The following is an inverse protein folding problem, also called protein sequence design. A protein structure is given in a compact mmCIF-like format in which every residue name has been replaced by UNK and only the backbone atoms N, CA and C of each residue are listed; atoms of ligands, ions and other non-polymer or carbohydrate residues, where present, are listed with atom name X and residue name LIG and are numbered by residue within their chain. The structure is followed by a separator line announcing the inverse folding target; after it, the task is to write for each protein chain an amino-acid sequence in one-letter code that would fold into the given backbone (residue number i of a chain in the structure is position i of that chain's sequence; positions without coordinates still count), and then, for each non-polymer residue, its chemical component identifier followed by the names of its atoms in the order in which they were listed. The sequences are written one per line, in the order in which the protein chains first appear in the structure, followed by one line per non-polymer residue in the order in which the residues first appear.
data_IF_166835071761
#
_entry.id   IF_166835071761
#
_cell.length_a   1.000
_cell.length_b   1.000
_cell.length_c   1.000
_cell.angle_alpha   90.00
_cell.angle_beta   90.00
_cell.angle_gamma   90.00
#
_symmetry.space_group_name_H-M   'P 1'
#
loop_
_entity.id
_entity.type
_entity.pdbx_description
1 polymer ?
#
# COMPACT_ATOMS: atom_id res chain seq x y z
N UNK A 1 -30.34 -2.93 3.51
CA UNK A 1 -29.74 -3.79 3.41
C UNK A 1 -28.20 -4.12 4.15
N UNK A 2 -26.83 -4.65 5.11
CA UNK A 2 -25.94 -3.75 5.54
C UNK A 2 -24.92 -5.07 5.49
N UNK A 3 -23.90 -4.91 4.63
CA UNK A 3 -22.83 -5.90 4.02
C UNK A 3 -22.05 -6.03 5.52
N UNK A 4 -22.33 -7.81 5.58
CA UNK A 4 -21.81 -8.09 7.31
C UNK A 4 -19.95 -8.40 7.18
N UNK A 5 -20.01 -8.97 5.87
CA UNK A 5 -18.30 -9.35 5.61
C UNK A 5 -18.29 -9.58 3.90
N UNK A 6 -17.07 -9.40 3.59
CA UNK A 6 -16.88 -10.18 2.10
C UNK A 6 -15.45 -10.75 2.02
N UNK A 7 -15.48 -11.74 1.15
CA UNK A 7 -15.04 -12.60 1.62
C UNK A 7 -14.33 -13.28 -0.05
N UNK A 8 -13.49 -13.64 -0.95
CA UNK A 8 -13.12 -14.36 -1.76
C UNK A 8 -13.79 -15.63 -1.97
N UNK A 9 -14.20 -16.03 -3.22
CA UNK A 9 -14.66 -17.23 -3.50
C UNK A 9 -13.62 -18.25 -3.99
N UNK A 10 -13.24 -19.52 -3.14
CA UNK A 10 -12.16 -20.04 -3.04
C UNK A 10 -11.63 -20.47 -4.46
N UNK A 11 -12.46 -21.18 -4.84
CA UNK A 11 -13.04 -21.68 -6.81
C UNK A 11 -13.02 -20.85 -7.75
N UNK A 12 -13.62 -19.92 -7.66
CA UNK A 12 -13.72 -18.68 -8.84
C UNK A 12 -13.44 -17.35 -8.89
N UNK A 13 -12.62 -17.22 -7.69
CA UNK A 13 -11.96 -15.72 -7.37
C UNK A 13 -13.29 -14.32 -7.45
N UNK A 14 -14.68 -15.04 -7.19
CA UNK A 14 -15.69 -13.99 -6.71
C UNK A 14 -15.49 -13.11 -5.52
N UNK A 15 -16.32 -11.97 -5.98
CA UNK A 15 -16.23 -11.84 -4.36
C UNK A 15 -17.53 -11.95 -3.72
N UNK A 16 -17.32 -12.38 -2.50
CA UNK A 16 -18.84 -13.41 -1.79
C UNK A 16 -18.81 -11.93 -0.57
N UNK A 17 -20.31 -11.41 -0.36
CA UNK A 17 -20.65 -10.71 0.31
C UNK A 17 -22.03 -11.35 1.42
N UNK A 18 -21.25 -11.28 2.40
CA UNK A 18 -22.30 -11.76 3.47
C UNK A 18 -23.21 -10.75 4.19
N UNK A 19 -24.46 -10.49 4.00
CA UNK A 19 -25.30 -9.79 3.93
C UNK A 19 -26.29 -10.15 5.43
N UNK A 20 -26.47 -8.89 6.10
CA UNK A 20 -27.99 -8.93 7.03
C UNK A 20 -29.07 -8.68 6.30
N UNK A 21 -30.07 -10.00 6.15
CA UNK A 21 -31.26 -9.47 5.56
C UNK A 21 -31.23 -10.73 4.19
N UNK A 22 -32.11 -10.65 3.48
CA UNK A 22 -32.60 -11.52 1.86
C UNK A 22 -32.65 -10.70 1.05
N UNK A 23 -31.86 -11.10 0.07
CA UNK A 23 -31.95 -10.81 -1.43
C UNK A 23 -32.41 -12.13 -2.41
N UNK A 24 -33.09 -11.81 -3.45
CA UNK A 24 -33.41 -12.85 -4.24
C UNK A 24 -32.93 -12.54 -5.79
N UNK A 25 -32.49 -13.17 -6.31
CA UNK A 25 -32.25 -13.65 -7.95
C UNK A 25 -33.01 -12.70 -9.16
N UNK A 26 -32.50 -10.64 -9.56
CA UNK A 26 -33.37 -10.50 -10.65
C UNK A 26 -33.34 -9.00 -9.05
N UNK A 27 -33.10 -8.88 -8.24
CA UNK A 27 -33.48 -7.94 -7.31
C UNK A 27 -32.53 -6.59 -7.73
N UNK A 28 -33.40 -5.55 -7.85
CA UNK A 28 -32.34 -4.34 -8.27
C UNK A 28 -31.25 -3.64 -6.82
N UNK A 29 -30.51 -3.89 -6.45
CA UNK A 29 -29.67 -3.23 -5.43
C UNK A 29 -28.63 -1.79 -5.69
N UNK A 30 -28.50 -1.47 -5.16
CA UNK A 30 -27.35 -0.45 -4.64
C UNK A 30 -27.06 -0.65 -3.67
N UNK A 31 -25.10 -0.38 -4.18
CA UNK A 31 -23.97 -0.23 -3.26
C UNK A 31 -23.43 0.90 -2.79
N UNK A 32 -22.86 1.34 -1.64
CA UNK A 32 -22.46 2.38 -1.13
C UNK A 32 -21.65 1.97 -0.20
N UNK A 33 -20.27 2.61 -0.48
CA UNK A 33 -18.87 2.36 0.35
C UNK A 33 -18.85 3.55 1.23
N UNK A 34 -18.52 3.29 2.53
CA UNK A 34 -18.66 4.12 3.97
C UNK A 34 -17.30 4.89 3.40
N UNK A 35 -17.41 5.85 2.68
CA UNK A 35 -16.80 7.35 2.17
C UNK A 35 -15.64 7.47 3.31
N UNK A 36 -15.93 7.71 4.51
CA UNK A 36 -15.14 7.84 5.64
C UNK A 36 -14.14 6.82 6.45
N UNK A 37 -14.64 5.65 6.62
CA UNK A 37 -13.69 4.08 6.52
C UNK A 37 -12.59 4.29 5.24
N UNK A 38 -13.71 4.28 4.04
CA UNK A 38 -12.70 4.09 3.21
C UNK A 38 -10.88 5.32 2.75
N UNK A 39 -11.79 6.15 3.51
CA UNK A 39 -10.68 7.76 3.60
C UNK A 39 -9.60 7.63 4.45
N UNK A 40 -9.80 6.57 5.68
CA UNK A 40 -8.60 6.20 6.53
C UNK A 40 -8.12 4.75 5.79
N UNK A 41 -8.74 4.01 5.55
CA UNK A 41 -8.08 2.91 5.16
C UNK A 41 -7.15 3.36 3.30
N UNK A 42 -7.46 4.26 2.64
CA UNK A 42 -6.81 4.58 1.58
C UNK A 42 -5.24 5.59 2.07
N UNK A 43 -5.37 6.42 3.15
CA UNK A 43 -4.55 7.51 4.08
C UNK A 43 -3.18 6.05 4.48
N UNK A 44 -3.96 5.06 5.50
CA UNK A 44 -2.97 4.17 5.97
C UNK A 44 -2.42 3.49 4.39
N UNK A 45 -3.17 2.95 3.95
CA UNK A 45 -2.46 1.99 2.55
C UNK A 45 -0.94 3.01 2.01
N UNK A 46 -1.58 4.35 1.70
CA UNK A 46 -0.41 5.23 0.74
C UNK A 46 0.66 5.36 1.85
N UNK A 47 0.93 5.65 3.24
CA UNK A 47 1.44 5.83 4.14
C UNK A 47 2.39 4.35 3.73
N UNK A 48 1.96 3.30 3.75
CA UNK A 48 2.62 1.68 3.25
C UNK A 48 3.36 1.83 2.70
N UNK A 49 3.22 2.45 1.38
CA UNK A 49 3.98 2.45 0.59
C UNK A 49 5.13 3.09 0.73
N UNK A 50 4.80 4.53 1.28
CA UNK A 50 6.07 5.53 1.58
C UNK A 50 7.31 4.81 2.51
N UNK A 51 6.08 4.03 3.88
CA UNK A 51 7.15 3.88 4.70
C UNK A 51 7.79 2.61 4.23
N UNK A 52 7.46 1.80 3.29
CA UNK A 52 8.50 0.78 2.81
C UNK A 52 9.57 1.16 1.83
N UNK A 53 9.59 2.12 1.02
CA UNK A 53 10.60 2.99 0.75
C UNK A 53 11.38 3.69 1.53
N UNK A 54 10.95 4.40 2.80
CA UNK A 54 11.87 4.42 3.40
C UNK A 54 13.09 4.04 3.97
N UNK A 55 11.69 2.86 4.85
CA UNK A 55 12.98 1.26 5.03
C UNK A 55 14.02 0.91 4.10
N UNK A 56 13.76 0.71 2.91
CA UNK A 56 14.53 0.61 1.78
C UNK A 56 15.98 1.27 1.55
N UNK A 57 15.64 2.72 1.61
CA UNK A 57 16.29 3.84 1.36
C UNK A 57 17.39 3.64 2.74
N UNK A 58 16.92 3.47 3.94
CA UNK A 58 17.45 3.69 5.09
C UNK A 58 18.50 2.19 5.80
N UNK A 59 17.83 1.25 5.30
CA UNK A 59 18.42 -0.16 5.65
C UNK A 59 19.05 -1.07 4.68
N UNK A 60 18.61 -0.91 3.02
CA UNK A 60 18.97 -1.60 2.22
C UNK A 60 18.14 -1.87 1.39
N UNK A 61 18.19 -2.33 -0.27
CA UNK A 61 17.33 -3.68 -0.58
C UNK A 61 16.96 -4.66 -0.36
N UNK A 62 17.41 -5.23 0.79
CA UNK A 62 17.39 -6.25 1.50
C UNK A 62 15.75 -6.33 1.97
N UNK A 63 15.40 -5.06 2.30
CA UNK A 63 13.61 -4.85 2.56
C UNK A 63 13.03 -5.08 1.89
N UNK A 64 12.01 -6.43 1.85
CA UNK A 64 11.11 -6.74 1.17
C UNK A 64 9.59 -6.53 2.31
N UNK A 65 8.50 -6.33 1.81
CA UNK A 65 7.11 -6.94 2.28
C UNK A 65 7.41 -8.44 2.45
N UNK A 66 6.72 -8.60 3.87
CA UNK A 66 6.39 -9.66 4.23
C UNK A 66 4.81 -9.96 4.54
N UNK A 67 4.27 -9.03 5.10
CA UNK A 67 3.23 -8.54 4.90
C UNK A 67 2.60 -7.33 5.76
N UNK A 68 1.30 -7.41 5.84
CA UNK A 68 0.19 -6.11 5.80
C UNK A 68 -0.94 -5.55 6.24
N UNK A 69 -1.10 -4.95 6.81
CA UNK A 69 -2.46 -4.75 7.53
C UNK A 69 -2.83 -2.88 7.08
N UNK A 70 -3.65 -2.41 6.39
CA UNK A 70 -4.31 -1.33 5.93
C UNK A 70 -5.66 -1.29 6.45
N UNK A 71 -5.82 -1.06 8.03
CA UNK A 71 -7.23 -0.76 8.63
C UNK A 71 -7.73 0.84 8.92
N UNK A 72 -9.01 1.06 8.76
CA UNK A 72 -8.98 2.49 9.33
C UNK A 72 -8.64 3.18 10.41
N UNK A 73 -8.03 2.61 11.43
CA UNK A 73 -7.05 2.80 12.80
C UNK A 73 -5.53 2.90 13.03
N UNK A 74 -5.26 1.95 12.13
CA UNK A 74 -3.72 1.69 11.85
C UNK A 74 -3.39 1.02 10.49
N UNK A 75 -1.69 1.14 10.21
CA UNK A 75 -1.32 0.22 9.61
C UNK A 75 -0.78 -0.64 10.21
N UNK A 76 -0.36 -1.86 9.53
CA UNK A 76 1.03 -2.78 10.74
C UNK A 76 1.61 -2.95 8.69
N UNK A 77 2.87 -3.04 9.08
CA UNK A 77 4.03 -3.20 7.99
C UNK A 77 4.99 -4.33 8.06
N UNK A 78 5.29 -5.66 7.48
CA UNK A 78 5.42 -6.45 8.15
C UNK A 78 6.98 -6.52 6.96
N UNK A 79 8.15 -6.67 7.45
CA UNK A 79 9.06 -6.74 6.27
C UNK A 79 10.23 -7.97 7.28
N UNK A 80 10.95 -8.07 5.86
CA UNK A 80 12.80 -8.39 6.18
C UNK A 80 13.39 -7.69 6.55
N UNK A 81 14.45 -7.85 7.84
CA UNK A 81 15.29 -7.27 8.69
C UNK A 81 15.96 -8.18 9.42
N UNK A 82 17.29 -7.96 9.62
CA UNK A 82 17.61 -9.31 10.37
C UNK A 82 18.56 -8.99 11.65
N UNK A 83 18.33 -7.48 12.07
CA UNK A 83 18.31 -6.88 13.37
C UNK A 83 17.16 -6.12 13.68
N UNK A 84 16.65 -5.31 14.94
CA UNK A 84 15.87 -4.34 15.41
C UNK A 84 16.54 -3.27 14.83
N UNK A 85 15.11 -2.16 14.92
CA UNK A 85 15.50 -1.37 14.26
C UNK A 85 16.13 -0.49 15.68
N UNK A 86 16.93 0.70 15.23
CA UNK A 86 17.37 1.56 16.47
C UNK A 86 16.48 2.77 16.74
N UNK A 87 16.07 3.53 17.78
CA UNK A 87 15.24 4.32 18.07
C UNK A 87 15.02 5.89 16.68
N UNK A 88 16.81 5.60 16.75
CA UNK A 88 17.45 6.88 15.54
C UNK A 88 17.12 6.03 14.07
N UNK A 89 16.50 5.05 13.61
CA UNK A 89 16.62 4.50 12.50
C UNK A 89 14.63 4.31 12.44
N UNK A 90 13.64 4.03 13.30
CA UNK A 90 12.81 4.56 13.49
C UNK A 90 11.81 5.95 13.55
N UNK A 91 12.95 6.62 14.16
CA UNK A 91 12.53 8.42 13.94
C UNK A 91 13.00 8.48 11.97
N UNK A 92 14.28 8.41 12.13
CA UNK A 92 14.39 8.79 10.31
C UNK A 92 13.38 7.93 9.18
N UNK A 93 12.63 7.09 9.66
CA UNK A 93 11.70 6.57 8.83
C UNK A 93 10.53 7.26 8.87
N UNK A 94 10.20 7.64 9.97
CA UNK A 94 8.87 8.55 10.21
C UNK A 94 9.29 9.71 9.80
N UNK A 95 10.36 10.08 9.89
CA UNK A 95 10.35 11.85 9.40
C UNK A 95 10.82 11.78 7.63
N UNK A 96 11.19 10.69 7.16
CA UNK A 96 11.27 10.55 5.77
C UNK A 96 9.80 10.56 4.86
N UNK A 97 8.88 9.53 5.65
CA UNK A 97 7.42 9.71 5.17
C UNK A 97 6.61 11.14 5.84
N UNK A 98 6.93 11.48 6.57
CA UNK A 98 6.58 12.69 6.89
C UNK A 98 6.70 14.14 6.21
N UNK A 99 8.13 13.61 5.13
CA UNK A 99 8.68 14.53 4.39
C UNK A 99 7.95 14.93 3.28
N UNK A 100 7.29 13.13 2.50
CA UNK A 100 6.60 12.96 1.13
C UNK A 100 5.31 13.25 1.95
N UNK A 101 4.82 13.06 2.78
CA UNK A 101 3.09 13.68 2.96
C UNK A 101 2.89 15.39 2.90
N UNK A 102 4.54 15.82 3.06
CA UNK A 102 4.06 17.31 3.03
C UNK A 102 4.52 17.79 1.55
N UNK A 103 4.77 17.18 0.55
CA UNK A 103 4.93 16.98 -0.04
C UNK A 103 4.03 17.72 -1.47
N UNK A 104 2.62 16.61 -0.59
CA UNK A 104 1.13 16.92 -1.23
C UNK A 104 1.69 16.73 -3.07
N UNK A 105 2.32 15.87 -3.12
CA UNK A 105 2.71 15.47 -4.43
C UNK A 105 1.31 14.18 -4.95
N UNK A 106 1.36 14.12 -6.34
CA UNK A 106 -0.01 13.63 -7.02
C UNK A 106 -0.01 12.18 -6.69
N UNK A 107 -0.71 11.23 -6.37
CA UNK A 107 -0.57 9.75 -6.45
C UNK A 107 -1.14 9.39 -7.70
N UNK A 108 -0.28 8.86 -8.85
CA UNK A 108 -0.63 8.36 -9.90
C UNK A 108 -0.37 6.51 -10.00
N UNK A 109 -1.41 5.97 -10.68
CA UNK A 109 -1.33 4.61 -11.19
C UNK A 109 -1.83 4.57 -12.47
N UNK A 110 -0.52 3.48 -13.11
CA UNK A 110 -0.84 2.81 -14.08
C UNK A 110 -1.07 1.64 -14.68
N UNK A 111 -1.88 1.27 -15.97
CA UNK A 111 -2.13 -0.40 -16.26
C UNK A 111 -1.23 -0.36 -17.03
N UNK A 112 0.26 -1.64 -16.93
CA UNK A 112 1.29 -1.98 -17.61
C UNK A 112 1.16 -3.09 -17.70
N UNK A 113 1.82 -4.37 -18.53
CA UNK A 113 2.79 -5.44 -19.01
C UNK A 113 3.44 -5.26 -17.32
N UNK A 114 3.85 -7.01 -17.00
CA UNK A 114 5.02 -6.88 -15.63
C UNK A 114 6.00 -6.82 -15.89
N UNK A 115 6.39 -6.51 -17.53
CA UNK A 115 7.93 -6.87 -18.11
C UNK A 115 7.73 -5.09 -17.76
N UNK A 116 6.99 -4.47 -18.54
CA UNK A 116 7.17 -2.91 -18.43
C UNK A 116 7.32 -2.61 -16.89
N UNK A 117 6.82 -3.22 -16.01
CA UNK A 117 6.78 -2.43 -15.09
C UNK A 117 8.38 -3.11 -14.35
N UNK A 118 8.71 -3.71 -14.39
CA UNK A 118 10.01 -4.36 -14.47
C UNK A 118 10.80 -3.03 -14.85
N UNK A 119 10.82 -2.32 -16.03
CA UNK A 119 11.84 -1.83 -16.75
C UNK A 119 12.05 -0.68 -16.16
N UNK A 120 10.61 -0.35 -15.56
CA UNK A 120 10.74 1.04 -14.53
C UNK A 120 11.05 0.91 -13.11
N UNK A 121 11.55 -0.64 -12.52
CA UNK A 121 11.67 -0.08 -11.68
C UNK A 121 10.63 -0.92 -10.57
N UNK A 122 9.72 -0.83 -11.06
CA UNK A 122 8.09 -0.91 -10.25
C UNK A 122 8.39 -2.36 -9.43
N UNK A 123 8.55 -2.18 -7.75
CA UNK A 123 8.53 -3.17 -6.81
C UNK A 123 7.36 -4.43 -6.90
N UNK A 124 8.00 -5.20 -6.78
CA UNK A 124 6.52 -6.32 -7.35
C UNK A 124 6.57 -7.05 -5.57
N UNK A 125 5.24 -7.98 -5.35
CA UNK A 125 5.19 -8.47 -3.60
C UNK A 125 5.92 -9.57 -4.17
N UNK A 126 6.60 -10.31 -3.13
CA UNK A 126 7.73 -11.32 -3.35
C UNK A 126 6.13 -12.19 -2.97
N UNK A 127 6.73 -13.00 -4.00
CA UNK A 127 5.86 -14.35 -4.23
C UNK A 127 4.47 -14.42 -5.04
N UNK A 128 4.07 -13.34 -5.54
CA UNK A 128 2.57 -12.80 -6.55
C UNK A 128 3.38 -13.23 -7.79
N UNK A 129 1.97 -14.24 -8.10
CA UNK A 129 1.93 -14.36 -9.74
C UNK A 129 1.32 -13.58 -9.91
N UNK A 130 1.49 -12.33 -11.31
CA UNK A 130 0.94 -11.48 -12.11
C UNK A 130 0.40 -11.83 -13.22
N UNK A 131 -1.10 -11.58 -13.77
CA UNK A 131 -1.62 -11.85 -15.09
C UNK A 131 -0.52 -10.98 -16.03
N UNK A 132 -1.72 -10.80 -17.06
CA UNK A 132 -0.86 -10.08 -18.78
C UNK A 132 -1.02 -8.42 -18.30
N UNK A 133 -1.51 -7.94 -16.83
CA UNK A 133 -1.41 -6.92 -16.42
C UNK A 133 -1.56 -6.56 -15.50
N UNK A 134 -0.67 -4.96 -14.89
CA UNK A 134 -0.21 -5.33 -13.27
C UNK A 134 -0.46 -3.50 -13.24
N UNK A 135 -1.20 -3.36 -12.27
CA UNK A 135 -1.70 -2.22 -11.67
C UNK A 135 -0.53 -1.50 -10.85
N UNK A 136 0.42 -0.56 -11.21
CA UNK A 136 1.54 0.71 -10.82
C UNK A 136 1.20 1.34 -10.26
N UNK A 137 1.27 1.80 -9.09
CA UNK A 137 0.89 2.90 -8.26
C UNK A 137 2.32 3.74 -8.05
N UNK A 138 2.72 4.65 -8.33
CA UNK A 138 3.54 5.87 -8.13
C UNK A 138 3.28 6.77 -7.10
N UNK A 139 4.09 7.33 -6.34
CA UNK A 139 3.92 8.65 -5.27
C UNK A 139 4.87 9.36 -5.11
N UNK A 140 5.25 10.48 -4.48
CA UNK A 140 6.18 10.90 -3.91
C UNK A 140 7.51 11.42 -5.44
N UNK A 141 7.84 12.66 -5.20
CA UNK A 141 9.03 13.16 -6.09
C UNK A 141 9.97 13.28 -5.43
N UNK A 142 11.40 12.75 -6.58
CA UNK A 142 12.64 12.55 -5.46
C UNK A 142 13.78 12.98 -6.93
N UNK A 143 14.43 13.84 -6.69
CA UNK A 143 15.24 14.78 -7.41
C UNK A 143 16.51 13.90 -7.37
N UNK A 144 16.95 13.77 -8.85
CA UNK A 144 18.13 12.92 -9.47
C UNK A 144 17.97 11.39 -9.63
N UNK A 145 17.94 10.59 -8.65
CA UNK A 145 18.07 9.25 -7.99
C UNK A 145 16.76 8.31 -7.74
N UNK A 146 15.31 9.15 -7.72
CA UNK A 146 14.40 8.50 -7.83
C UNK A 146 14.13 7.11 -8.62
N UNK A 147 13.14 6.82 -8.32
CA UNK A 147 11.88 5.77 -9.60
C UNK A 147 11.69 6.16 -10.64
N UNK A 148 11.33 5.16 -11.02
CA UNK A 148 10.15 5.88 -12.41
C UNK A 148 11.05 6.17 -13.67
N UNK A 149 10.60 6.91 -14.74
CA UNK A 149 10.74 7.60 -15.66
C UNK A 149 11.24 8.88 -14.94
N UNK A 150 12.59 8.52 -15.50
CA UNK A 150 13.76 9.81 -15.34
C UNK A 150 14.27 9.63 -14.17
N UNK A 151 14.17 8.67 -13.10
CA UNK A 151 14.18 8.97 -11.63
C UNK A 151 13.71 9.32 -10.77
N UNK A 152 12.71 10.03 -11.04
CA UNK A 152 11.62 11.10 -10.35
C UNK A 152 10.74 10.53 -9.18
N UNK A 153 10.55 9.33 -9.16
CA UNK A 153 9.49 8.75 -8.42
C UNK A 153 10.04 8.51 -7.04
N UNK A 154 9.17 8.58 -5.74
CA UNK A 154 10.42 8.27 -4.79
C UNK A 154 9.46 6.87 -4.74
N UNK A 155 8.23 6.35 -4.41
CA UNK A 155 7.62 4.87 -4.10
C UNK A 155 6.82 4.81 -5.54
N UNK A 156 7.68 3.11 -6.36
CA UNK A 156 7.07 2.55 -7.42
C UNK A 156 6.98 1.15 -7.04
N UNK A 157 5.06 1.20 -6.88
CA UNK A 157 4.96 -0.41 -6.58
C UNK A 157 4.05 -0.85 -7.32
N UNK A 158 3.64 -2.12 -7.46
CA UNK A 158 2.80 -2.77 -7.96
C UNK A 158 1.91 -3.13 -6.99
N UNK A 159 0.40 -2.44 -6.95
CA UNK A 159 -0.37 -2.94 -6.28
C UNK A 159 -2.06 -2.38 -6.99
N UNK A 160 -2.93 -3.51 -6.20
CA UNK A 160 -4.39 -3.64 -6.71
C UNK A 160 -4.95 -2.46 -5.70
N UNK A 161 -4.49 -2.44 -4.79
CA UNK A 161 -5.18 -1.58 -3.62
C UNK A 161 -5.65 -0.11 -3.90
N UNK A 162 -6.25 0.89 -2.77
CA UNK A 162 -7.37 1.94 -2.85
C UNK A 162 -6.00 2.92 -2.22
N UNK A 163 -5.77 4.32 -2.76
CA UNK A 163 -5.06 4.87 -2.79
C UNK A 163 -5.58 6.57 -2.54
N UNK A 164 -4.97 7.47 -1.87
CA UNK A 164 -5.13 9.01 -1.72
C UNK A 164 -4.73 9.61 -3.64
N UNK A 165 -5.34 10.63 -3.48
CA UNK A 165 -4.94 11.17 -4.93
C UNK A 165 -3.68 12.01 -4.66
N UNK A 166 -3.54 12.67 -3.61
CA UNK A 166 -2.36 13.65 -2.85
C UNK A 166 -1.60 12.83 -1.91
N UNK A 167 -0.49 12.54 -1.80
CA UNK A 167 0.13 12.29 -0.74
C UNK A 167 0.18 13.32 0.63
N UNK A 168 -0.20 14.51 0.71
CA UNK A 168 -1.02 15.24 2.34
C UNK A 168 -1.82 14.71 2.55
N UNK A 169 -3.20 14.23 1.65
CA UNK A 169 -4.52 13.69 2.20
C UNK A 169 -3.89 12.09 3.30
N UNK A 170 -2.80 11.82 3.19
CA UNK A 170 -2.71 11.26 4.12
C UNK A 170 -2.31 11.87 5.80
N UNK A 171 -2.30 12.96 5.50
CA UNK A 171 -2.31 13.67 6.94
C UNK A 171 -0.43 13.93 7.83
N UNK A 172 -1.02 12.80 8.56
CA UNK A 172 0.47 12.74 9.78
C UNK A 172 0.49 11.15 9.54
N UNK A 173 1.92 10.78 9.66
CA UNK A 173 2.20 9.64 10.24
C UNK A 173 3.07 9.45 11.43
N UNK A 174 3.33 8.61 12.11
CA UNK A 174 3.93 8.34 13.41
C UNK A 174 3.68 6.70 13.50
N UNK A 175 5.28 6.16 13.87
CA UNK A 175 5.18 4.75 14.27
C UNK A 175 5.48 4.47 16.13
N UNK A 176 4.40 3.30 15.99
CA UNK A 176 3.24 3.24 17.47
C UNK A 176 4.47 2.21 18.33
N UNK A 177 5.30 1.24 17.00
CA UNK A 177 5.78 0.33 17.95
C UNK A 177 6.36 -0.57 17.14
N UNK A 178 7.61 -0.95 17.24
CA UNK A 178 8.45 -2.10 16.33
C UNK A 178 8.72 -3.43 16.49
N UNK A 179 8.77 -4.06 16.43
CA UNK A 179 8.63 -5.89 17.08
C UNK A 179 9.48 -7.00 16.15
N UNK A 180 9.94 -7.60 17.06
CA UNK A 180 10.44 -8.71 15.62
C UNK A 180 9.64 -9.95 16.08
N UNK A 181 9.47 -10.48 15.01
CA UNK A 181 8.81 -11.64 14.56
C UNK A 181 9.88 -12.82 15.15
N UNK A 182 9.05 -13.71 15.44
CA UNK A 182 9.97 -15.08 16.26
C UNK A 182 9.94 -16.06 14.86
N UNK A 183 9.85 -15.57 13.76
CA UNK A 183 9.99 -16.59 12.52
C UNK A 183 11.15 -16.17 11.85
N UNK A 184 12.00 -15.13 12.53
CA UNK A 184 13.46 -14.69 11.94
C UNK A 184 13.59 -14.48 10.61
#
# INVERSE_FOLDING_TARGET
MNLAAQHDHPVTGAMLHVLKGSIQEGDAVSLFVDTKRRLKIKANHSATHLLHEALRQLLGDHVAQRGSLNSDERLRFDFSHSAFLTHEELHSAEKAVNAYIRQNSSVHTRIMTPEDARKIGAQALFGEKYGDEVRVVSMGHQNASGKGINGETYSLELCGGTHVKQTGEIGAFTILSDTASSAG
#
